data_IF_413993555272
#
_entry.id   IF_413993555272
#
_cell.length_a   1.000
_cell.length_b   1.000
_cell.length_c   1.000
_cell.angle_alpha   90.00
_cell.angle_beta   90.00
_cell.angle_gamma   90.00
#
_symmetry.space_group_name_H-M   'P 1'
#
loop_
_entity.id
_entity.type
_entity.pdbx_description
1 polymer ?
#
# COMPACT_ATOMS: atom_id res chain seq x y z
N UNK A 1 -21.87 -31.35 45.23
CA UNK A 1 -22.32 -30.60 43.88
C UNK A 1 -22.63 -31.89 43.06
N UNK A 2 -23.58 -31.83 42.70
CA UNK A 2 -24.43 -32.62 41.68
C UNK A 2 -23.12 -32.75 40.29
N UNK A 3 -23.51 -33.82 39.59
CA UNK A 3 -22.27 -34.12 38.43
C UNK A 3 -22.62 -32.96 37.79
N UNK A 4 -23.73 -32.74 37.28
CA UNK A 4 -23.95 -31.73 36.18
C UNK A 4 -23.41 -30.15 36.50
N UNK A 5 -23.35 -29.60 38.10
CA UNK A 5 -22.52 -28.27 38.80
C UNK A 5 -20.90 -28.38 38.10
N UNK A 6 -20.55 -29.86 38.41
CA UNK A 6 -19.06 -30.20 38.06
C UNK A 6 -18.71 -30.17 36.54
N UNK A 7 -19.45 -30.66 35.84
CA UNK A 7 -19.59 -30.46 34.30
C UNK A 7 -19.41 -29.18 33.47
N UNK A 8 -20.45 -28.38 34.19
CA UNK A 8 -20.76 -26.70 33.79
C UNK A 8 -19.82 -25.86 34.09
N UNK A 9 -19.05 -26.17 35.13
CA UNK A 9 -17.73 -24.86 35.87
C UNK A 9 -17.08 -26.00 35.05
N UNK A 10 -16.35 -27.17 34.45
CA UNK A 10 -15.45 -27.71 33.77
C UNK A 10 -15.60 -26.68 32.19
N UNK A 11 -16.85 -26.91 31.85
CA UNK A 11 -16.86 -26.06 30.55
C UNK A 11 -16.51 -24.39 30.60
N UNK A 12 -17.43 -23.48 31.93
CA UNK A 12 -17.42 -22.76 31.78
C UNK A 12 -16.08 -21.94 31.92
N UNK A 13 -14.34 -22.55 32.81
CA UNK A 13 -13.30 -22.48 32.83
C UNK A 13 -12.81 -22.55 31.15
N UNK A 14 -12.96 -23.69 30.90
CA UNK A 14 -12.27 -23.88 29.86
C UNK A 14 -13.01 -22.60 28.60
N UNK A 15 -13.84 -22.05 28.33
CA UNK A 15 -14.75 -20.84 27.78
C UNK A 15 -13.73 -19.93 27.95
N UNK A 16 -13.49 -19.63 29.38
CA UNK A 16 -12.56 -18.52 30.12
C UNK A 16 -11.04 -18.54 29.53
N UNK A 17 -10.34 -19.51 29.60
CA UNK A 17 -9.30 -19.94 29.23
C UNK A 17 -9.35 -19.68 27.50
N UNK A 18 -9.97 -20.21 26.64
CA UNK A 18 -9.74 -20.08 25.40
C UNK A 18 -10.40 -18.26 25.30
N UNK A 19 -10.85 -18.00 25.65
CA UNK A 19 -11.64 -16.14 25.46
C UNK A 19 -10.30 -15.42 25.82
N UNK A 20 -9.64 -15.67 26.82
CA UNK A 20 -8.20 -15.45 27.11
C UNK A 20 -7.48 -15.09 26.17
N UNK A 21 -7.22 -16.47 25.85
CA UNK A 21 -5.92 -17.16 24.70
C UNK A 21 -6.29 -16.31 23.33
N UNK A 22 -7.64 -16.19 23.33
CA UNK A 22 -8.13 -15.35 21.79
C UNK A 22 -7.72 -13.54 21.61
N UNK A 23 -8.42 -13.15 23.00
CA UNK A 23 -7.90 -11.99 23.23
C UNK A 23 -6.29 -11.86 23.60
N UNK A 24 -5.49 -12.38 24.13
CA UNK A 24 -3.90 -12.10 23.90
C UNK A 24 -3.22 -12.05 22.41
N UNK A 25 -4.06 -13.50 22.04
CA UNK A 25 -3.36 -13.64 20.58
C UNK A 25 -3.86 -12.33 19.61
N UNK A 26 -5.20 -12.37 19.82
CA UNK A 26 -5.46 -11.01 19.07
C UNK A 26 -4.67 -9.52 18.94
N UNK A 27 -4.33 -9.31 20.23
CA UNK A 27 -3.63 -8.40 20.46
C UNK A 27 -2.18 -8.53 19.60
N UNK A 28 -1.55 -9.73 20.13
CA UNK A 28 -0.72 -10.00 19.33
C UNK A 28 -0.25 -9.68 17.78
N UNK A 29 -1.22 -10.25 17.04
CA UNK A 29 -2.00 -10.21 15.94
C UNK A 29 -2.00 -8.43 15.26
N UNK A 30 -2.42 -7.99 16.25
CA UNK A 30 -2.90 -6.45 15.79
C UNK A 30 -1.75 -5.75 15.98
N UNK A 31 -0.70 -6.08 16.73
CA UNK A 31 0.73 -4.87 17.36
C UNK A 31 1.51 -5.43 15.92
N UNK A 32 1.81 -6.94 14.97
CA UNK A 32 2.43 -7.16 13.89
C UNK A 32 2.14 -6.65 12.91
N UNK A 33 0.69 -6.40 12.41
CA UNK A 33 0.18 -6.02 11.53
C UNK A 33 0.22 -4.44 11.48
N UNK A 34 -0.14 -3.91 12.81
CA UNK A 34 0.95 -2.02 12.53
C UNK A 34 2.07 -2.73 12.31
N UNK A 35 3.00 -3.06 12.97
CA UNK A 35 4.52 -3.20 12.41
C UNK A 35 4.69 -3.52 11.08
N UNK A 36 4.06 -4.31 10.64
CA UNK A 36 3.84 -4.83 8.65
C UNK A 36 3.10 -3.20 8.21
N UNK A 37 2.56 -2.35 8.61
CA UNK A 37 1.74 -1.45 8.58
C UNK A 37 2.96 -0.32 8.20
N UNK A 38 3.41 0.37 9.32
CA UNK A 38 4.67 1.22 8.93
C UNK A 38 5.95 0.67 8.27
N UNK A 39 6.30 -0.93 7.76
CA UNK A 39 7.33 -1.09 6.56
C UNK A 39 6.91 -1.18 5.06
N UNK A 40 5.52 -1.28 5.04
CA UNK A 40 4.81 -0.89 4.09
C UNK A 40 4.52 0.79 3.56
N UNK A 41 4.67 1.38 4.75
CA UNK A 41 4.46 2.80 4.23
C UNK A 41 5.90 3.35 3.72
N UNK A 42 6.84 2.76 4.52
CA UNK A 42 8.24 3.20 4.29
C UNK A 42 8.91 2.24 2.89
N UNK A 43 8.32 1.17 2.63
CA UNK A 43 8.37 0.92 1.19
C UNK A 43 7.88 1.31 0.29
N UNK A 44 6.05 2.41 0.14
CA UNK A 44 5.79 3.09 -0.78
C UNK A 44 6.72 3.99 -0.80
N UNK A 45 7.00 4.78 -0.29
CA UNK A 45 8.21 6.49 0.10
C UNK A 45 9.12 5.52 -0.68
N UNK A 46 10.47 4.79 -0.53
CA UNK A 46 10.88 4.04 -1.87
C UNK A 46 10.68 4.14 -3.25
N UNK A 47 9.67 3.33 -3.19
CA UNK A 47 9.10 3.10 -4.55
C UNK A 47 8.83 4.47 -5.25
N UNK A 48 8.08 5.62 -4.52
CA UNK A 48 8.10 6.87 -4.82
C UNK A 48 9.46 7.67 -5.34
N UNK A 49 10.14 7.54 -4.56
CA UNK A 49 11.64 8.26 -4.62
C UNK A 49 12.44 7.32 -5.93
N UNK A 50 12.12 6.02 -5.91
CA UNK A 50 12.52 5.44 -7.39
C UNK A 50 11.91 5.91 -8.64
N UNK A 51 10.73 5.89 -8.72
CA UNK A 51 10.14 6.52 -9.95
C UNK A 51 10.32 7.77 -10.02
N UNK A 52 10.83 8.58 -8.92
CA UNK A 52 10.99 9.94 -9.29
C UNK A 52 12.07 10.32 -9.94
N UNK A 53 13.06 9.44 -9.37
CA UNK A 53 14.74 9.07 -9.98
C UNK A 53 15.06 9.11 -11.44
N UNK A 54 13.85 7.81 -12.01
CA UNK A 54 14.04 6.91 -13.02
C UNK A 54 13.39 7.84 -13.72
N UNK A 55 12.37 8.90 -13.58
CA UNK A 55 12.11 9.91 -14.09
C UNK A 55 13.02 11.00 -14.66
N UNK A 56 13.47 11.82 -13.95
CA UNK A 56 14.79 12.45 -13.48
C UNK A 56 15.75 12.13 -14.91
N UNK A 57 15.87 10.63 -14.43
CA UNK A 57 16.83 9.89 -15.65
C UNK A 57 16.48 10.05 -17.14
N UNK A 58 15.40 10.08 -17.45
CA UNK A 58 14.78 9.51 -18.68
C UNK A 58 14.84 11.09 -19.21
N UNK A 59 14.43 12.09 -18.45
CA UNK A 59 14.30 13.86 -18.47
C UNK A 59 16.02 14.00 -19.71
N UNK A 60 16.79 12.96 -18.89
CA UNK A 60 18.23 13.66 -19.62
C UNK A 60 18.57 13.59 -21.70
N UNK A 61 18.77 14.50 -21.87
CA UNK A 61 19.40 14.53 -23.24
C UNK A 61 19.77 13.38 -24.17
N UNK A 62 20.30 12.39 -23.06
CA UNK A 62 21.12 11.31 -23.71
C UNK A 62 20.49 10.22 -23.64
N UNK A 63 18.74 10.10 -22.64
CA UNK A 63 18.24 9.08 -22.46
C UNK A 63 16.88 9.29 -22.96
N UNK A 64 16.71 10.45 -23.44
CA UNK A 64 15.08 11.18 -24.09
C UNK A 64 15.17 10.07 -25.12
N UNK A 65 14.26 8.90 -25.34
CA UNK A 65 13.09 8.49 -26.47
C UNK A 65 13.66 6.97 -26.22
N UNK A 66 14.55 6.79 -25.10
CA UNK A 66 15.17 5.36 -24.87
C UNK A 66 13.77 4.60 -23.98
N UNK A 67 13.01 3.29 -24.98
CA UNK A 67 11.93 3.24 -24.51
C UNK A 67 12.03 2.02 -23.48
N UNK A 68 13.24 1.44 -23.31
CA UNK A 68 13.37 0.83 -21.98
C UNK A 68 12.80 1.19 -20.68
N UNK A 69 13.86 2.67 -20.33
CA UNK A 69 13.85 3.52 -19.66
C UNK A 69 12.16 3.79 -19.33
N UNK A 70 12.02 4.42 -20.86
CA UNK A 70 10.24 4.42 -20.61
C UNK A 70 9.38 3.64 -20.01
N UNK A 71 9.35 2.52 -19.98
CA UNK A 71 8.62 0.68 -19.76
C UNK A 71 9.56 1.21 -18.18
N UNK A 72 10.75 0.96 -17.73
CA UNK A 72 11.27 1.06 -16.19
C UNK A 72 10.37 1.93 -15.68
N UNK A 73 9.78 3.45 -16.03
CA UNK A 73 9.29 4.28 -15.63
C UNK A 73 7.47 3.60 -15.01
N UNK A 74 7.47 3.51 -16.45
CA UNK A 74 5.34 2.41 -16.58
C UNK A 74 5.81 2.00 -15.65
N UNK A 75 6.51 0.85 -15.28
CA UNK A 75 7.03 -0.42 -14.49
C UNK A 75 6.78 0.48 -12.95
N UNK A 76 7.57 1.48 -12.29
CA UNK A 76 7.49 1.94 -11.42
C UNK A 76 6.94 2.99 -10.65
N UNK A 77 5.86 3.64 -11.80
CA UNK A 77 4.35 4.18 -11.85
C UNK A 77 3.55 3.30 -11.20
N UNK A 78 3.10 1.98 -11.88
CA UNK A 78 1.95 1.37 -11.43
C UNK A 78 2.14 0.97 -10.38
N UNK A 79 3.54 0.09 -9.95
CA UNK A 79 4.25 -0.40 -8.98
C UNK A 79 3.55 0.71 -7.31
N UNK A 80 3.78 1.86 -7.75
CA UNK A 80 3.17 2.59 -6.65
C UNK A 80 1.97 2.79 -6.58
N UNK A 81 0.70 2.92 -7.84
CA UNK A 81 -0.48 2.53 -8.07
C UNK A 81 -0.81 1.19 -6.78
N UNK A 82 -0.52 0.22 -7.11
CA UNK A 82 -0.73 -1.11 -6.68
C UNK A 82 -0.36 -0.78 -4.93
N UNK A 83 0.53 0.04 -4.47
CA UNK A 83 0.57 0.32 -3.30
C UNK A 83 -0.34 0.91 -2.67
N UNK A 84 -0.67 2.17 -3.31
CA UNK A 84 -1.91 2.56 -2.84
C UNK A 84 -2.79 1.76 -2.79
N UNK A 85 -2.98 0.80 -3.01
CA UNK A 85 -4.39 -0.04 -2.97
C UNK A 85 -4.24 -0.50 -1.15
N UNK A 86 -2.84 -0.48 -1.10
CA UNK A 86 -2.92 -0.69 0.81
C UNK A 86 -2.43 0.72 1.62
N UNK A 87 -2.82 1.80 1.41
CA UNK A 87 -3.01 3.05 1.63
C UNK A 87 -3.59 2.98 3.09
N UNK A 88 -5.34 2.06 2.56
CA UNK A 88 -5.79 2.05 4.43
C UNK A 88 -4.74 1.55 5.27
N UNK A 89 -3.91 0.55 5.28
CA UNK A 89 -3.42 -0.62 5.93
C UNK A 89 -2.32 0.36 6.52
N UNK A 90 -1.13 0.90 5.92
CA UNK A 90 -0.05 2.03 6.34
C UNK A 90 -0.78 3.25 6.79
N UNK A 91 -1.83 3.97 6.41
CA UNK A 91 -2.53 4.76 6.86
C UNK A 91 -2.83 4.88 8.44
N UNK A 92 -3.38 3.41 8.93
CA UNK A 92 -3.58 3.31 10.31
C UNK A 92 -2.56 3.48 11.06
N UNK A 93 -1.21 3.26 10.64
CA UNK A 93 -0.04 3.83 11.47
C UNK A 93 0.82 4.95 11.21
N UNK A 94 0.67 5.32 10.24
CA UNK A 94 1.20 6.65 9.88
C UNK A 94 0.88 7.89 10.45
N UNK A 95 1.80 8.62 11.06
CA UNK A 95 1.26 10.06 11.88
C UNK A 95 0.54 10.94 11.16
N UNK A 96 -0.49 11.29 10.81
CA UNK A 96 -1.39 12.46 9.92
C UNK A 96 -0.51 13.52 9.40
N UNK A 97 0.31 12.83 8.22
CA UNK A 97 1.16 14.10 7.59
C UNK A 97 0.09 13.38 6.34
N UNK A 98 -1.21 14.21 6.35
CA UNK A 98 -1.67 14.28 4.91
C UNK A 98 -0.90 15.56 4.25
N UNK A 99 0.18 15.32 3.54
CA UNK A 99 0.49 15.59 2.16
C UNK A 99 -0.02 15.40 1.02
N UNK A 100 -1.19 15.66 0.45
CA UNK A 100 -1.53 15.42 -0.69
C UNK A 100 -0.59 16.31 -1.52
N UNK A 101 -0.24 15.55 -2.30
CA UNK A 101 0.72 15.90 -3.49
C UNK A 101 -0.11 15.71 -4.96
N UNK A 102 -1.16 16.86 -4.77
CA UNK A 102 -1.89 17.69 -5.84
C UNK A 102 -1.12 18.07 -6.61
N UNK A 103 -0.53 17.48 -8.26
CA UNK A 103 0.44 18.05 -8.55
C UNK A 103 0.63 16.87 -10.17
N UNK A 104 0.38 17.36 -11.32
CA UNK A 104 -0.47 18.26 -11.93
C UNK A 104 -1.01 17.51 -13.12
N UNK A 105 -2.63 18.14 -13.58
CA UNK A 105 -2.97 18.15 -14.71
C UNK A 105 -2.16 18.51 -15.54
N UNK A 106 -1.70 17.88 -17.21
CA UNK A 106 -1.88 18.76 -18.56
C UNK A 106 -2.38 17.15 -19.48
N UNK A 107 -3.71 18.14 -19.70
CA UNK A 107 -4.06 18.01 -20.97
C UNK A 107 -3.90 19.29 -21.88
N UNK A 108 -3.76 18.99 -23.31
CA UNK A 108 -3.73 19.85 -24.39
C UNK A 108 -2.22 19.76 -24.79
N UNK A 109 -2.19 19.24 -26.33
CA UNK A 109 -2.13 20.07 -27.56
C UNK A 109 -2.81 19.29 -28.47
N UNK A 110 -3.14 19.74 -29.60
CA UNK A 110 -4.21 19.62 -30.88
C UNK A 110 -4.00 18.41 -32.03
N UNK A 111 -4.84 18.43 -32.81
CA UNK A 111 -5.22 18.19 -34.05
C UNK A 111 -3.85 18.41 -34.91
N UNK A 112 -3.58 17.35 -35.95
CA UNK A 112 -3.06 17.83 -37.50
C UNK A 112 -2.70 16.43 -38.00
N UNK A 113 -2.94 16.00 -39.03
CA UNK A 113 -4.00 16.09 -39.88
C UNK A 113 -4.27 14.52 -40.76
N UNK A 114 -5.57 14.64 -41.11
CA UNK A 114 -6.45 13.21 -41.51
C UNK A 114 -6.70 14.09 -42.97
N UNK A 115 -6.40 13.10 -44.23
CA UNK A 115 -6.89 13.51 -45.77
C UNK A 115 -6.43 14.93 -46.41
N UNK A 116 -5.63 14.52 -47.49
CA UNK A 116 -5.37 14.61 -48.77
C UNK A 116 -5.50 13.16 -49.70
N UNK A 117 -7.03 13.44 -49.76
CA UNK A 117 -7.44 13.12 -50.82
C UNK A 117 -8.17 13.87 -51.69
N UNK A 118 -7.95 14.64 -52.95
CA UNK A 118 -8.57 15.00 -54.07
C UNK A 118 -7.33 15.96 -54.77
#
# INVERSE_FOLDING_TARGET
>A
MTRLEIILACVAALSIIFNVGVFVYARAAIVRLLSVSEELGDLQEMVNSFAKHVKGVYELETFYGDQTLHHLLEHAISFNEHLETFEYIYGLTEKENVEVDEEEEEEEDATEEENQET
#
